data_IF_706251879619
#
_entry.id   IF_706251879619
#
_cell.length_a   1.000
_cell.length_b   1.000
_cell.length_c   1.000
_cell.angle_alpha   90.00
_cell.angle_beta   90.00
_cell.angle_gamma   90.00
#
_symmetry.space_group_name_H-M   'P 1'
#
loop_
_entity.id
_entity.type
_entity.pdbx_description
1 polymer ?
#
# COMPACT_ATOMS: atom_id res chain seq x y z
N UNK A 1 -6.74 8.41 28.12
CA UNK A 1 -7.02 9.94 27.44
C UNK A 1 -6.50 10.09 26.39
N UNK A 2 -7.21 10.01 25.07
CA UNK A 2 -8.41 9.81 24.78
C UNK A 2 -8.67 8.97 23.57
N UNK A 3 -10.24 8.33 23.50
CA UNK A 3 -11.12 8.68 22.89
C UNK A 3 -12.44 7.78 22.64
N UNK A 4 -13.34 7.81 23.48
CA UNK A 4 -14.37 7.27 23.76
C UNK A 4 -15.36 7.40 22.53
N UNK A 5 -15.37 8.59 21.76
CA UNK A 5 -15.53 9.14 20.62
C UNK A 5 -15.08 9.32 19.41
N UNK A 6 -14.41 8.23 18.86
CA UNK A 6 -13.64 7.80 17.85
C UNK A 6 -14.77 7.37 16.25
N UNK A 7 -14.94 8.45 15.66
CA UNK A 7 -16.35 8.81 14.72
C UNK A 7 -16.32 7.27 13.82
N UNK A 8 -16.99 6.59 13.68
CA UNK A 8 -17.16 5.26 13.20
C UNK A 8 -16.88 5.26 11.48
N UNK A 9 -17.18 6.04 11.16
CA UNK A 9 -16.61 6.52 9.80
C UNK A 9 -15.01 6.64 9.75
N UNK A 10 -14.30 7.61 10.44
CA UNK A 10 -12.61 8.39 10.53
C UNK A 10 -12.25 6.85 10.87
N UNK A 11 -12.90 5.91 11.81
CA UNK A 11 -12.58 4.46 12.07
C UNK A 11 -12.21 3.59 10.88
N UNK A 12 -13.23 3.49 9.89
CA UNK A 12 -13.25 2.77 9.02
C UNK A 12 -12.42 2.89 7.79
N UNK A 13 -12.06 4.45 8.12
CA UNK A 13 -11.35 5.04 6.79
C UNK A 13 -9.85 4.74 7.28
N UNK A 14 -9.31 5.05 8.68
CA UNK A 14 -8.06 4.29 9.17
C UNK A 14 -7.99 2.82 8.74
N UNK A 15 -9.36 1.95 9.01
CA UNK A 15 -8.56 0.56 8.41
C UNK A 15 -8.78 0.55 7.44
N UNK A 16 -9.30 1.17 6.27
CA UNK A 16 -8.56 0.83 5.22
C UNK A 16 -7.13 1.49 4.87
N UNK A 17 -7.20 2.26 5.01
CA UNK A 17 -5.34 3.07 5.13
C UNK A 17 -4.34 1.59 5.36
N UNK A 18 -4.86 1.66 6.99
CA UNK A 18 -3.84 0.53 7.34
C UNK A 18 -3.79 -0.55 6.86
N UNK A 19 -5.21 -1.32 6.08
CA UNK A 19 -5.10 -2.48 5.10
C UNK A 19 -4.71 -2.38 3.54
N UNK A 20 -4.15 -1.10 3.37
CA UNK A 20 -3.54 -0.68 1.92
C UNK A 20 -2.00 -0.80 2.38
N UNK A 21 -1.59 -0.12 3.67
CA UNK A 21 -0.67 -0.48 3.70
C UNK A 21 0.17 -1.43 3.89
N UNK A 22 -0.57 -2.65 4.44
CA UNK A 22 -0.18 -3.53 5.28
C UNK A 22 0.07 -4.57 3.60
N UNK A 23 -1.07 -4.60 2.63
CA UNK A 23 -1.09 -5.04 1.71
C UNK A 23 0.33 -5.68 0.86
N UNK A 24 0.21 -3.83 0.59
CA UNK A 24 1.45 -3.10 -0.13
C UNK A 24 3.09 -3.88 0.21
N UNK A 25 3.16 -4.00 1.74
CA UNK A 25 4.30 -4.17 2.41
C UNK A 25 4.28 -5.36 2.03
N UNK A 26 3.32 -6.38 2.27
CA UNK A 26 3.17 -7.86 2.38
C UNK A 26 3.91 -8.16 1.40
N UNK A 27 3.26 -7.54 0.07
CA UNK A 27 3.27 -8.31 -1.51
C UNK A 27 4.93 -7.82 -1.67
N UNK A 28 5.26 -6.67 -1.51
CA UNK A 28 6.59 -6.54 -2.18
C UNK A 28 7.83 -6.92 -1.09
N UNK A 29 7.66 -7.21 -0.23
CA UNK A 29 8.31 -7.98 0.98
C UNK A 29 8.87 -9.51 0.16
N UNK A 30 6.90 -10.98 0.13
CA UNK A 30 7.23 -11.49 -0.29
C UNK A 30 8.06 -11.76 -1.97
N UNK A 31 7.70 -10.74 -2.78
CA UNK A 31 8.12 -10.99 -3.89
C UNK A 31 9.72 -10.76 -4.16
N UNK A 32 10.28 -9.72 -3.45
CA UNK A 32 11.82 -9.90 -2.92
C UNK A 32 12.54 -10.49 -2.43
N UNK A 33 11.89 -11.30 -1.27
CA UNK A 33 12.48 -12.30 -0.27
C UNK A 33 12.52 -13.59 -1.50
N UNK A 34 11.57 -13.83 -2.31
CA UNK A 34 11.32 -15.03 -3.09
C UNK A 34 12.04 -14.91 -4.88
N UNK A 35 12.62 -13.42 -4.56
CA UNK A 35 13.37 -13.07 -5.91
C UNK A 35 12.74 -12.93 -7.12
N UNK A 36 11.44 -13.03 -7.06
CA UNK A 36 10.32 -12.77 -7.89
C UNK A 36 10.93 -11.23 -8.90
N UNK A 37 10.92 -11.11 -10.20
CA UNK A 37 11.53 -9.23 -10.61
C UNK A 37 10.36 -8.98 -11.75
N UNK A 38 10.47 -8.05 -12.02
CA UNK A 38 9.46 -7.27 -12.50
C UNK A 38 9.00 -6.28 -11.90
N UNK A 39 8.20 -5.32 -13.10
CA UNK A 39 7.24 -3.92 -12.73
C UNK A 39 5.99 -4.15 -11.96
N UNK A 40 5.86 -3.34 -11.36
CA UNK A 40 3.76 -3.15 -11.09
C UNK A 40 3.11 -2.50 -11.80
N UNK A 41 2.13 -3.19 -12.32
CA UNK A 41 0.59 -2.46 -12.94
C UNK A 41 -0.34 -2.00 -12.06
N UNK A 42 -1.08 -1.09 -12.31
CA UNK A 42 -2.42 -1.40 -11.38
C UNK A 42 -3.24 -0.59 -12.69
N UNK A 43 -4.75 -0.99 -12.81
CA UNK A 43 -5.70 -0.67 -13.91
C UNK A 43 -6.81 0.05 -12.75
N UNK A 44 -6.76 1.17 -12.84
CA UNK A 44 -7.92 2.31 -11.85
C UNK A 44 -7.20 2.53 -10.85
N UNK A 45 -7.04 3.21 -10.63
CA UNK A 45 -6.08 3.70 -9.33
C UNK A 45 -6.70 4.79 -8.78
N UNK A 46 -7.69 5.30 -8.69
CA UNK A 46 -9.01 6.57 -8.20
C UNK A 46 -8.38 7.49 -8.48
N UNK A 47 -7.08 7.93 -9.36
CA UNK A 47 -6.73 9.53 -9.06
C UNK A 47 -5.38 9.31 -8.62
N UNK A 48 -4.84 8.10 -9.10
CA UNK A 48 -3.24 7.81 -8.45
C UNK A 48 -3.33 7.46 -6.93
N UNK A 49 -3.84 7.36 -6.11
CA UNK A 49 -4.29 7.24 -4.69
C UNK A 49 -3.89 5.68 -4.32
N UNK A 50 -4.39 4.91 -5.00
CA UNK A 50 -3.65 3.33 -4.69
C UNK A 50 -2.43 3.18 -5.24
N UNK A 51 -1.99 3.81 -6.22
CA UNK A 51 -0.55 3.77 -6.74
C UNK A 51 0.45 4.27 -5.71
N UNK A 52 0.22 5.30 -5.24
CA UNK A 52 0.88 6.37 -4.11
C UNK A 52 1.25 5.34 -3.24
N UNK A 53 0.04 5.05 -3.13
CA UNK A 53 0.11 4.04 -1.60
C UNK A 53 1.20 2.57 -1.99
N UNK A 54 1.07 2.17 -3.42
CA UNK A 54 2.04 1.35 -3.62
C UNK A 54 3.47 1.86 -3.49
N UNK A 55 3.41 3.09 -4.17
CA UNK A 55 5.01 3.74 -4.57
C UNK A 55 5.66 3.71 -2.75
N UNK A 56 4.89 4.31 -1.93
CA UNK A 56 5.23 4.66 -0.66
C UNK A 56 6.03 3.25 0.01
N UNK A 57 5.14 2.17 -0.11
CA UNK A 57 5.67 0.81 0.22
C UNK A 57 7.07 0.03 -0.44
N UNK A 58 7.05 0.82 -1.84
CA UNK A 58 8.25 0.16 -2.78
C UNK A 58 9.34 0.40 -2.67
N UNK A 59 9.39 2.12 -2.35
CA UNK A 59 10.66 2.70 -1.90
C UNK A 59 11.30 2.21 -0.49
N UNK A 60 10.38 1.55 -0.11
CA UNK A 60 11.22 0.94 1.44
C UNK A 60 11.15 -0.72 1.54
N UNK A 61 11.14 -1.19 0.27
CA UNK A 61 11.44 -2.56 0.41
C UNK A 61 12.71 -2.97 -0.34
N UNK A 62 13.27 -1.99 -1.30
CA UNK A 62 14.68 -1.97 -1.80
C UNK A 62 14.67 -2.88 -3.08
N UNK A 63 13.32 -3.04 -3.58
CA UNK A 63 13.63 -3.83 -4.93
C UNK A 63 12.85 -2.79 -6.21
N UNK A 64 13.87 -2.98 -7.19
CA UNK A 64 14.48 -1.85 -8.44
C UNK A 64 12.99 -1.89 -9.12
N UNK A 65 11.76 -1.92 -8.81
CA UNK A 65 10.43 -2.43 -10.05
C UNK A 65 9.87 -0.83 -10.54
N UNK A 66 9.70 -0.99 -11.72
CA UNK A 66 9.38 0.11 -12.07
C UNK A 66 7.57 0.64 -11.96
N UNK A 67 6.92 1.29 -11.86
CA UNK A 67 5.34 1.14 -11.56
C UNK A 67 4.61 1.94 -12.33
N UNK A 68 3.41 1.29 -13.27
CA UNK A 68 2.61 1.99 -13.87
C UNK A 68 1.25 2.09 -13.76
N UNK A 69 0.56 2.69 -14.02
CA UNK A 69 -0.80 2.89 -13.74
C UNK A 69 -1.61 3.45 -14.88
#
# INVERSE_FOLDING_TARGET
MTDEHTNPILRGVQRQLDGCATFFFDAFTSLNVNGISGDYVEFGSWGGNTLNAAYRQLIGSGGGRHMWA
#
